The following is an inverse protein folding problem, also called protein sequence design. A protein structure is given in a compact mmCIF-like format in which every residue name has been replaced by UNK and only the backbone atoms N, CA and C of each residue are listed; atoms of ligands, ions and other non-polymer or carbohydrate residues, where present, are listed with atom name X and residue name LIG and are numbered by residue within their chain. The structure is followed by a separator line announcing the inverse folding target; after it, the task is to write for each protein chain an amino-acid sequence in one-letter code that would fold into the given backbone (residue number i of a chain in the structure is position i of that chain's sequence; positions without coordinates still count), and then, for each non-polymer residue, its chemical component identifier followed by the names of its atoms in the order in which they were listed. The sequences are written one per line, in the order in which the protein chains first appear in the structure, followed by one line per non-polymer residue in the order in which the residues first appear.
data_IF_775148916441
#
_entry.id   IF_775148916441
#
_cell.length_a   1.000
_cell.length_b   1.000
_cell.length_c   1.000
_cell.angle_alpha   90.00
_cell.angle_beta   90.00
_cell.angle_gamma   90.00
#
_symmetry.space_group_name_H-M   'P 1'
#
loop_
_entity.id
_entity.type
_entity.pdbx_description
1 polymer ?
#
# COMPACT_ATOMS: atom_id res chain seq x y z
N UNK A 1 -12.77 -19.82 6.50
CA UNK A 1 -11.95 -19.45 7.27
C UNK A 1 -11.52 -18.00 7.68
N UNK A 2 -12.21 -17.10 8.00
CA UNK A 2 -12.03 -15.74 7.36
C UNK A 2 -10.67 -15.23 8.62
N UNK A 3 -11.21 -15.43 9.61
CA UNK A 3 -10.82 -15.45 11.12
C UNK A 3 -9.67 -15.89 11.04
N UNK A 4 -9.27 -16.65 10.75
CA UNK A 4 -7.54 -17.09 10.84
C UNK A 4 -6.53 -15.79 9.45
N UNK A 5 -7.23 -15.69 8.87
CA UNK A 5 -6.24 -14.68 7.84
C UNK A 5 -6.37 -13.31 8.32
N UNK A 6 -7.23 -13.09 8.79
CA UNK A 6 -7.78 -11.61 9.76
C UNK A 6 -6.72 -11.86 10.59
N UNK A 7 -6.33 -12.62 11.83
CA UNK A 7 -5.78 -12.86 12.68
C UNK A 7 -4.07 -13.40 12.45
N UNK A 8 -3.32 -13.30 11.15
CA UNK A 8 -2.47 -13.34 10.05
C UNK A 8 -1.91 -11.89 9.77
N UNK A 9 -3.31 -11.11 9.15
CA UNK A 9 -2.59 -9.75 9.41
C UNK A 9 -2.77 -8.92 10.60
N UNK A 10 -1.53 -8.44 11.28
CA UNK A 10 -1.70 -7.79 12.35
C UNK A 10 -2.77 -7.13 11.82
N UNK A 11 -3.76 -6.84 13.25
CA UNK A 11 -4.24 -5.45 13.18
C UNK A 11 -3.53 -4.05 13.45
N UNK A 12 -3.42 -3.92 12.08
CA UNK A 12 -2.56 -2.76 12.06
C UNK A 12 -2.98 -1.09 13.17
N UNK A 13 -4.34 -1.72 13.83
CA UNK A 13 -5.05 -0.69 15.09
C UNK A 13 -5.47 -2.22 15.90
N UNK A 14 -5.23 -2.30 17.06
CA UNK A 14 -4.62 -2.83 17.99
C UNK A 14 -5.75 -3.34 18.80
N UNK A 15 -6.18 -4.65 19.86
CA UNK A 15 -7.10 -4.20 20.71
C UNK A 15 -7.50 -3.12 21.53
N UNK A 16 -6.33 -2.11 21.67
CA UNK A 16 -6.32 -0.85 22.97
C UNK A 16 -5.78 0.43 21.66
N UNK A 17 -6.56 1.28 22.05
CA UNK A 17 -5.98 2.90 21.83
C UNK A 17 -4.45 2.85 22.15
N UNK A 18 -3.44 2.43 22.90
CA UNK A 18 -2.38 2.52 22.87
C UNK A 18 -1.31 1.89 22.55
N UNK A 19 -1.88 0.63 21.94
CA UNK A 19 -1.33 -0.09 20.99
C UNK A 19 -1.13 0.37 19.68
N UNK A 20 -2.95 0.87 19.02
CA UNK A 20 -2.62 1.66 17.99
C UNK A 20 -1.71 2.54 17.74
N UNK A 21 -1.82 3.84 18.93
CA UNK A 21 -1.32 4.73 18.89
C UNK A 21 0.59 4.45 18.37
N UNK A 22 0.91 3.39 19.53
CA UNK A 22 1.78 2.56 19.00
C UNK A 22 2.15 2.12 17.59
N UNK A 23 1.47 1.71 16.87
CA UNK A 23 1.20 1.14 15.74
C UNK A 23 1.62 2.82 14.71
N UNK A 24 0.92 3.43 15.00
CA UNK A 24 0.91 4.65 14.32
C UNK A 24 2.64 5.44 14.29
N UNK A 25 2.90 5.45 15.66
CA UNK A 25 4.16 5.72 15.77
C UNK A 25 4.78 4.79 14.75
N UNK A 26 5.22 3.39 15.20
CA UNK A 26 5.88 2.69 14.05
C UNK A 26 6.16 2.81 12.64
N UNK A 27 5.03 3.36 12.23
CA UNK A 27 4.89 4.02 10.73
C UNK A 27 5.69 5.35 10.45
N UNK A 28 6.37 5.81 11.51
CA UNK A 28 6.89 6.88 11.14
C UNK A 28 6.12 8.31 11.41
N UNK A 29 4.62 8.27 12.41
CA UNK A 29 3.88 9.37 12.36
C UNK A 29 4.83 10.29 13.64
N UNK A 30 4.50 11.23 13.97
CA UNK A 30 4.98 12.38 14.72
C UNK A 30 3.58 12.01 16.44
N UNK A 31 4.24 11.91 17.48
CA UNK A 31 3.39 12.01 18.41
C UNK A 31 1.80 12.73 17.87
N UNK A 32 2.46 13.75 18.07
CA UNK A 32 0.91 15.07 17.57
C UNK A 32 -0.02 14.62 16.29
N UNK A 33 0.56 14.02 15.46
CA UNK A 33 -0.17 13.56 14.08
C UNK A 33 -1.20 12.44 14.90
N UNK A 34 -0.17 11.01 15.44
CA UNK A 34 -0.84 10.02 15.82
C UNK A 34 -1.66 10.32 16.94
N UNK A 35 -1.67 11.39 17.83
CA UNK A 35 -2.61 11.61 18.79
C UNK A 35 -4.10 12.55 18.36
N UNK A 36 -4.03 13.72 17.41
CA UNK A 36 -4.92 13.77 16.43
C UNK A 36 -5.86 12.61 15.42
N UNK A 37 -4.95 11.59 14.74
CA UNK A 37 -6.20 10.79 14.65
C UNK A 37 -6.78 10.11 15.19
N UNK A 38 -6.23 9.50 16.64
CA UNK A 38 -6.78 9.11 17.29
C UNK A 38 -7.91 9.59 18.28
N UNK A 39 -8.02 11.06 18.06
CA UNK A 39 -9.17 12.22 19.15
C UNK A 39 -8.35 12.03 20.03
N UNK A 40 -6.90 11.83 20.52
CA UNK A 40 -6.78 12.30 21.77
C UNK A 40 -5.47 13.51 22.12
N UNK A 41 -4.99 13.76 23.15
CA UNK A 41 -4.34 15.08 23.70
C UNK A 41 -3.07 14.61 24.01
N UNK A 42 -2.18 15.30 24.06
CA UNK A 42 -0.26 15.13 24.85
C UNK A 42 -0.80 14.84 26.40
N UNK A 43 -2.14 15.30 26.88
CA UNK A 43 -2.44 15.24 28.78
C UNK A 43 -2.73 13.71 28.60
N UNK A 44 -3.36 13.14 27.50
CA UNK A 44 -3.46 11.73 27.78
C UNK A 44 -2.37 10.78 27.16
N UNK A 45 -1.18 10.96 26.69
CA UNK A 45 -0.02 10.21 25.75
C UNK A 45 0.51 10.60 27.46
N UNK A 46 0.97 11.46 28.30
CA UNK A 46 1.40 11.59 29.82
C UNK A 46 1.07 10.80 30.44
N UNK A 47 -0.38 10.54 31.00
CA UNK A 47 -0.92 9.79 31.74
C UNK A 47 -0.47 8.36 31.34
N UNK A 48 -0.85 7.94 30.08
CA UNK A 48 -1.06 6.29 29.03
C UNK A 48 0.76 5.87 29.50
N UNK A 49 2.07 7.21 29.49
CA UNK A 49 3.16 6.53 29.53
C UNK A 49 3.57 6.55 31.41
N UNK A 50 2.93 7.35 32.14
CA UNK A 50 2.69 7.20 33.47
C UNK A 50 1.95 5.85 34.20
N UNK A 51 1.01 5.51 33.64
CA UNK A 51 0.29 4.32 33.53
C UNK A 51 1.11 2.99 33.03
N UNK A 52 1.84 3.41 31.99
CA UNK A 52 2.62 2.18 31.60
C UNK A 52 3.64 3.11 31.16
N UNK A 53 5.02 2.47 31.63
CA UNK A 53 6.09 2.81 31.80
C UNK A 53 6.74 2.04 30.68
N UNK A 54 6.59 1.10 30.50
CA UNK A 54 6.80 0.10 28.92
C UNK A 54 6.81 0.96 27.55
N UNK A 55 5.73 1.91 27.47
CA UNK A 55 5.14 2.31 26.78
C UNK A 55 6.46 3.59 26.52
N UNK A 56 6.91 4.16 27.51
CA UNK A 56 7.72 4.86 26.70
C UNK A 56 8.93 4.11 26.87
N UNK A 57 9.66 3.32 27.39
CA UNK A 57 10.72 2.80 26.93
C UNK A 57 10.65 2.17 25.67
N UNK A 58 9.60 1.68 25.11
CA UNK A 58 9.53 1.16 23.87
C UNK A 58 9.41 2.44 22.75
N UNK A 59 9.39 3.68 23.25
CA UNK A 59 9.11 4.94 21.99
C UNK A 59 10.95 5.17 22.27
N UNK A 60 11.63 5.14 23.57
CA UNK A 60 12.99 5.12 23.29
C UNK A 60 13.81 4.54 22.54
N UNK A 61 13.77 3.55 22.85
CA UNK A 61 14.38 2.36 22.46
C UNK A 61 14.12 1.15 21.18
N UNK A 62 13.02 1.09 21.13
CA UNK A 62 12.73 0.00 20.07
C UNK A 62 11.88 0.28 19.11
N UNK A 63 11.17 1.74 19.04
CA UNK A 63 10.64 2.49 18.29
C UNK A 63 11.25 3.20 16.85
N UNK A 64 12.94 3.50 16.88
CA UNK A 64 13.50 3.59 16.00
C UNK A 64 13.82 2.34 14.64
N UNK A 65 14.62 1.32 15.83
CA UNK A 65 14.57 -0.20 14.70
C UNK A 65 13.08 -0.73 14.12
N UNK A 66 12.30 -0.53 15.07
CA UNK A 66 11.16 -0.68 13.92
C UNK A 66 10.48 0.16 13.22
N UNK A 67 10.81 1.38 13.61
CA UNK A 67 10.68 1.92 12.26
C UNK A 67 11.46 1.59 11.05
N UNK A 68 12.84 1.58 11.30
CA UNK A 68 14.00 1.19 10.34
C UNK A 68 13.37 -0.27 9.73
N UNK A 69 13.18 -1.38 10.29
CA UNK A 69 12.80 -2.52 9.87
C UNK A 69 11.21 -2.66 9.20
N UNK A 70 10.33 -2.24 9.82
CA UNK A 70 9.02 -2.52 9.73
C UNK A 70 8.27 -1.18 9.04
N UNK A 71 8.64 0.26 9.21
CA UNK A 71 7.81 1.44 8.63
C UNK A 71 7.69 0.61 6.55
N UNK A 72 8.63 0.78 5.98
CA UNK A 72 8.46 -0.04 4.44
C UNK A 72 7.40 -1.11 4.32
N UNK A 73 7.48 -2.27 5.28
CA UNK A 73 6.93 -3.33 4.84
C UNK A 73 5.46 -3.14 5.58
N UNK A 74 5.20 -2.15 6.17
CA UNK A 74 3.63 -1.99 6.78
C UNK A 74 3.13 -0.77 5.53
N UNK A 75 4.00 0.02 5.22
CA UNK A 75 3.09 1.09 4.34
C UNK A 75 2.85 -0.08 2.77
N UNK A 76 3.88 -0.80 2.36
CA UNK A 76 3.36 -1.66 1.23
C UNK A 76 2.58 -2.00 1.83
N UNK A 77 2.10 -3.25 3.15
CA UNK A 77 0.99 -3.76 3.09
C UNK A 77 0.02 -2.72 3.24
N UNK A 78 -0.10 -1.75 3.70
CA UNK A 78 -1.36 -1.20 3.84
C UNK A 78 -1.54 -0.32 2.53
N UNK A 79 -1.01 0.28 1.86
CA UNK A 79 -0.94 0.27 0.22
C UNK A 79 -1.38 -1.14 -0.33
N UNK A 80 -1.17 -2.69 -0.60
CA UNK A 80 -1.41 -3.60 -1.09
C UNK A 80 -2.60 -3.84 -0.84
N UNK A 81 -3.72 -4.13 0.76
CA UNK A 81 -4.57 -3.82 0.82
C UNK A 81 -5.42 -2.75 0.25
N UNK A 82 -5.00 -1.34 0.36
CA UNK A 82 -6.33 -0.70 -0.22
C UNK A 82 -6.26 -1.01 -1.54
N UNK A 83 -4.91 -1.18 -2.46
CA UNK A 83 -5.44 -1.54 -3.69
C UNK A 83 -6.37 -2.96 -3.75
N UNK A 84 -6.30 -3.80 -3.29
CA UNK A 84 -6.95 -4.89 -3.05
C UNK A 84 -8.49 -4.47 -3.00
N UNK A 85 -8.63 -3.45 -2.27
CA UNK A 85 -10.30 -3.14 -2.00
C UNK A 85 -10.60 -2.15 -3.16
N UNK A 86 -10.35 -1.56 -3.82
CA UNK A 86 -10.04 -1.02 -5.56
C UNK A 86 -10.22 -2.15 -6.40
N UNK A 87 -9.30 -2.86 -6.70
CA UNK A 87 -9.44 -4.04 -7.78
C UNK A 87 -10.39 -4.76 -7.27
N UNK A 88 -11.29 -4.69 -6.40
CA UNK A 88 -12.28 -6.19 -5.85
C UNK A 88 -14.13 -5.04 -6.60
N UNK A 89 -13.69 -3.80 -5.95
CA UNK A 89 -14.89 -2.82 -6.48
C UNK A 89 -14.45 -2.98 -8.27
N UNK A 90 -13.59 -2.63 -8.48
CA UNK A 90 -13.44 -2.42 -9.98
C UNK A 90 -14.06 -4.10 -10.55
N UNK A 91 -13.92 -4.98 -10.22
CA UNK A 91 -14.59 -6.55 -10.93
C UNK A 91 -15.85 -6.64 -10.66
N UNK A 92 -16.35 -6.01 -9.30
CA UNK A 92 -18.04 -5.79 -9.06
C UNK A 92 -18.54 -5.25 -10.10
N UNK A 93 -18.13 -3.64 -10.51
CA UNK A 93 -18.36 -3.59 -11.69
C UNK A 93 -18.12 -3.48 -12.95
N UNK A 94 -16.80 -4.34 -13.16
CA UNK A 94 -16.98 -5.34 -14.63
C UNK A 94 -18.00 -6.17 -14.51
N UNK A 95 -18.30 -6.97 -13.66
CA UNK A 95 -19.20 -8.23 -13.69
C UNK A 95 -21.00 -7.03 -13.56
N UNK A 96 -21.10 -6.35 -13.31
CA UNK A 96 -21.91 -5.69 -12.91
C UNK A 96 -22.15 -5.47 -14.80
N UNK A 97 -21.61 -4.34 -15.20
CA UNK A 97 -21.62 -4.31 -16.57
C UNK A 97 -21.44 -5.22 -17.74
N UNK A 98 -20.78 -6.38 -17.53
CA UNK A 98 -20.94 -7.61 -18.42
C UNK A 98 -22.53 -8.13 -18.22
N UNK A 99 -22.98 -8.26 -17.04
CA UNK A 99 -24.47 -8.73 -17.14
C UNK A 99 -25.58 -8.16 -17.31
N UNK A 100 -25.41 -6.77 -17.02
CA UNK A 100 -26.57 -5.88 -17.43
C UNK A 100 -26.17 -4.72 -18.13
N UNK A 101 -25.00 -4.73 -19.50
CA UNK A 101 -24.90 -3.67 -20.40
C UNK A 101 -23.75 -2.35 -19.19
N UNK A 102 -23.38 -1.45 -20.24
CA UNK A 102 -22.40 -0.51 -19.37
C UNK A 102 -23.35 1.10 -18.65
N UNK A 103 -24.59 0.87 -19.33
CA UNK A 103 -25.80 1.53 -19.36
C UNK A 103 -26.11 1.30 -17.69
N UNK A 104 -26.03 0.05 -17.44
CA UNK A 104 -26.34 0.06 -16.20
C UNK A 104 -26.23 0.31 -14.67
N UNK A 105 -24.64 0.86 -15.06
CA UNK A 105 -23.82 1.92 -13.94
C UNK A 105 -24.46 3.44 -14.21
N UNK A 106 -24.52 3.19 -12.41
CA UNK A 106 -24.55 4.70 -12.22
C UNK A 106 -23.65 5.55 -12.50
N UNK A 107 -24.16 6.79 -12.59
CA UNK A 107 -23.07 7.97 -12.82
C UNK A 107 -21.69 7.99 -12.16
N UNK A 108 -22.18 7.82 -10.53
CA UNK A 108 -21.17 7.56 -9.75
C UNK A 108 -20.45 6.35 -9.55
N UNK A 109 -20.88 5.13 -9.87
CA UNK A 109 -19.88 3.91 -10.44
C UNK A 109 -19.23 3.65 -11.63
N UNK A 110 -19.73 4.41 -12.46
CA UNK A 110 -19.21 4.73 -13.64
C UNK A 110 -17.48 6.24 -13.97
N UNK A 111 -17.67 7.13 -12.92
CA UNK A 111 -17.06 8.08 -13.20
C UNK A 111 -15.71 7.13 -12.02
N UNK A 112 -16.28 6.46 -10.89
CA UNK A 112 -15.37 5.80 -10.32
C UNK A 112 -14.36 4.20 -10.73
N UNK A 113 -15.00 4.19 -11.72
CA UNK A 113 -14.72 2.62 -12.87
C UNK A 113 -13.73 3.29 -13.88
N UNK A 114 -14.12 4.57 -14.28
CA UNK A 114 -12.98 5.60 -14.85
C UNK A 114 -11.82 6.18 -14.01
N UNK A 115 -11.92 6.70 -13.07
CA UNK A 115 -11.02 7.11 -12.14
C UNK A 115 -10.08 5.78 -11.77
N UNK A 116 -10.77 4.68 -11.53
CA UNK A 116 -9.25 3.56 -11.20
C UNK A 116 -8.51 2.98 -12.05
N UNK A 117 -9.14 3.20 -13.62
CA UNK A 117 -8.91 2.69 -14.36
C UNK A 117 -7.38 3.78 -15.24
N UNK A 118 -7.65 5.06 -15.08
CA UNK A 118 -6.90 5.90 -14.85
C UNK A 118 -5.37 5.68 -14.40
N UNK A 119 -5.60 4.40 -13.43
CA UNK A 119 -4.38 4.09 -12.41
C UNK A 119 -3.65 2.78 -13.61
N UNK A 120 -4.28 2.25 -14.26
CA UNK A 120 -3.90 0.95 -14.86
C UNK A 120 -2.81 1.59 -16.38
N UNK A 121 -2.70 2.56 -16.31
CA UNK A 121 -1.22 3.29 -17.11
C UNK A 121 0.18 1.98 -16.78
N UNK A 122 1.14 2.01 -17.80
CA UNK A 122 2.48 1.36 -17.78
C UNK A 122 3.11 2.20 -16.80
N UNK A 123 3.47 3.47 -16.57
CA UNK A 123 4.11 3.99 -15.62
C UNK A 123 3.04 3.90 -14.36
N UNK A 124 2.24 3.67 -14.26
CA UNK A 124 1.44 3.84 -13.00
C UNK A 124 1.41 1.96 -12.47
N UNK A 125 1.52 1.17 -13.57
CA UNK A 125 1.75 -0.55 -12.94
C UNK A 125 3.37 -0.40 -12.40
N UNK A 126 4.40 0.41 -13.25
CA UNK A 126 5.87 0.53 -12.92
C UNK A 126 5.54 1.00 -11.64
N UNK A 127 5.14 2.45 -11.03
CA UNK A 127 5.07 2.84 -9.92
C UNK A 127 4.82 2.60 -9.03
N UNK A 128 3.75 1.23 -9.39
CA UNK A 128 2.29 0.07 -8.54
C UNK A 128 4.05 -0.81 -7.90
N UNK A 129 4.44 -1.52 -9.11
CA UNK A 129 5.70 -2.15 -8.61
C UNK A 129 7.00 -1.72 -7.92
N UNK A 130 6.89 -0.80 -9.05
CA UNK A 130 8.12 0.08 -7.40
C UNK A 130 8.01 0.07 -6.00
N UNK A 131 6.50 0.44 -6.07
CA UNK A 131 6.20 0.91 -4.39
C UNK A 131 5.85 -0.54 -3.69
N UNK A 132 5.48 -2.01 -4.65
CA UNK A 132 5.44 -3.05 -4.22
C UNK A 132 6.56 -3.69 -3.91
N UNK A 133 7.88 -3.74 -4.23
CA UNK A 133 8.88 -4.28 -4.36
C UNK A 133 10.31 -3.84 -4.78
N UNK A 134 10.72 -2.47 -4.10
CA UNK A 134 11.61 -2.22 -4.06
C UNK A 134 12.68 -2.34 -4.56
N UNK A 135 13.00 -3.71 -3.75
CA UNK A 135 14.28 -4.25 -4.29
C UNK A 135 14.58 -5.20 -5.62
N UNK A 136 13.47 -5.28 -6.64
CA UNK A 136 13.38 -5.85 -7.22
C UNK A 136 13.69 -4.83 -8.66
N UNK A 137 13.85 -3.57 -8.07
CA UNK A 137 14.04 -2.05 -8.55
C UNK A 137 15.03 -1.40 -8.69
N UNK A 138 16.38 -2.24 -7.75
CA UNK A 138 17.52 -1.91 -7.83
C UNK A 138 18.64 -1.35 -8.62
N UNK A 139 18.27 -2.71 -9.58
CA UNK A 139 18.08 -2.47 -11.57
C UNK A 139 17.54 -1.79 -12.17
N UNK A 140 18.13 -0.74 -12.98
CA UNK A 140 17.11 0.23 -13.88
C UNK A 140 16.64 -0.63 -14.95
N UNK A 141 16.00 -2.28 -15.05
CA UNK A 141 15.68 -2.96 -15.92
C UNK A 141 13.97 -3.44 -15.46
N UNK A 142 12.87 -3.17 -15.82
CA UNK A 142 12.33 -3.99 -15.08
C UNK A 142 10.81 -4.66 -16.07
N UNK A 143 10.80 -5.58 -16.07
CA UNK A 143 10.56 -6.71 -16.78
C UNK A 143 8.75 -7.02 -16.70
N UNK A 144 8.13 -6.38 -17.59
CA UNK A 144 6.35 -6.43 -17.23
C UNK A 144 6.17 -7.49 -18.34
N UNK A 145 5.06 -8.80 -17.95
CA UNK A 145 4.61 -9.73 -18.42
C UNK A 145 2.62 -9.64 -18.82
N UNK A 146 2.60 -9.39 -19.63
CA UNK A 146 1.03 -9.31 -20.19
C UNK A 146 0.65 -10.59 -20.95
N UNK A 147 0.60 -11.60 -20.26
CA UNK A 147 -0.07 -12.69 -21.25
C UNK A 147 1.17 -13.39 -22.18
N UNK A 148 1.14 -13.33 -23.42
CA UNK A 148 2.09 -13.94 -24.18
C UNK A 148 3.31 -12.97 -24.52
N UNK A 149 2.95 -11.57 -24.09
CA UNK A 149 4.17 -10.65 -24.16
C UNK A 149 4.66 -10.36 -23.01
N UNK A 150 6.11 -9.87 -23.33
CA UNK A 150 7.01 -9.87 -22.44
C UNK A 150 7.69 -7.95 -22.67
N UNK A 151 7.91 -7.22 -21.57
CA UNK A 151 8.20 -5.90 -21.72
C UNK A 151 9.35 -5.59 -20.69
N UNK A 152 10.33 -5.18 -21.30
CA UNK A 152 11.00 -4.40 -20.72
C UNK A 152 10.98 -3.06 -21.02
N UNK A 153 10.89 -2.38 -19.81
CA UNK A 153 10.72 -1.02 -19.12
C UNK A 153 12.19 -0.66 -18.71
N UNK A 154 13.18 0.05 -19.40
CA UNK A 154 14.77 1.10 -19.31
C UNK A 154 14.42 2.22 -18.59
N UNK A 155 14.44 2.62 -16.98
CA UNK A 155 14.66 4.18 -17.32
C UNK A 155 15.93 4.82 -17.43
N UNK A 156 15.82 5.64 -18.33
CA UNK A 156 16.88 6.72 -18.40
C UNK A 156 16.98 7.62 -17.27
N UNK A 157 18.19 7.83 -16.85
CA UNK A 157 18.54 9.04 -16.31
C UNK A 157 18.43 10.33 -16.25
N UNK A 158 17.45 10.72 -16.96
CA UNK A 158 17.10 11.37 -17.87
C UNK A 158 15.96 12.03 -18.02
N UNK A 159 14.80 11.17 -17.89
CA UNK A 159 13.29 11.48 -19.05
C UNK A 159 13.04 11.15 -20.07
N UNK A 160 13.33 10.12 -20.15
CA UNK A 160 12.04 9.31 -21.31
C UNK A 160 12.05 8.39 -21.16
N UNK A 161 11.40 7.14 -20.76
CA UNK A 161 11.22 5.78 -19.94
C UNK A 161 11.42 5.21 -21.47
N UNK A 162 11.81 4.28 -22.16
CA UNK A 162 12.08 3.39 -22.98
C UNK A 162 11.39 1.83 -22.85
N UNK A 163 10.13 1.64 -23.33
CA UNK A 163 9.70 0.38 -23.39
C UNK A 163 10.24 -0.26 -24.96
N UNK A 164 10.69 -1.07 -24.35
CA UNK A 164 11.35 -2.33 -25.47
C UNK A 164 10.37 -3.64 -25.06
N UNK A 165 9.66 -4.28 -26.25
CA UNK A 165 9.53 -5.13 -26.20
C UNK A 165 10.13 -6.66 -26.92
N UNK A 166 10.55 -7.20 -25.57
CA UNK A 166 10.92 -8.33 -25.70
C UNK A 166 10.35 -9.49 -26.75
N UNK A 167 10.99 -9.87 -27.85
CA UNK A 167 10.01 -11.15 -28.48
C UNK A 167 11.16 -11.84 -28.43
N UNK A 168 10.44 -13.33 -27.80
CA UNK A 168 11.26 -14.68 -27.39
C UNK A 168 12.60 -14.86 -28.03
N UNK A 169 13.51 -14.17 -28.69
CA UNK A 169 14.90 -14.23 -29.31
C UNK A 169 15.93 -13.44 -28.98
N UNK A 170 15.42 -12.85 -27.84
CA UNK A 170 16.63 -11.70 -27.33
C UNK A 170 17.14 -12.33 -26.13
N UNK A 171 17.13 -13.41 -25.55
CA UNK A 171 17.62 -14.01 -24.31
C UNK A 171 18.48 -15.06 -24.71
N UNK A 172 20.39 -14.40 -24.79
CA UNK A 172 21.27 -14.94 -24.76
C UNK A 172 21.96 -15.01 -23.22
#
# INVERSE_FOLDING_TARGET
NLDLVMSQIPSLFGTSMKATYLGFRALGLTSGQALEILGYTERDLNTWRKETPAMLEFENQSLGELQARVGADIVRLGFLRNMGMFLLTDQQLIMKAQSQGIDSLSKREFTRHLSIRRFYGTHDLLALDKAVAPERHRDMAVTLSFGENTFEVLEAKFGEDQLRQITSGDVD
#
